data_IF_945307222966
#
_entry.id   IF_945307222966
#
_cell.length_a   1.000
_cell.length_b   1.000
_cell.length_c   1.000
_cell.angle_alpha   90.00
_cell.angle_beta   90.00
_cell.angle_gamma   90.00
#
_symmetry.space_group_name_H-M   'P 1'
#
loop_
_entity.id
_entity.type
_entity.pdbx_description
1 polymer ?
#
# COMPACT_ATOMS: atom_id res chain seq x y z
N UNK A 1 6.47 32.32 -2.13
CA UNK A 1 5.62 33.22 -1.58
C UNK A 1 4.42 31.88 -1.81
N UNK A 2 4.42 30.99 -0.87
CA UNK A 2 2.92 30.53 -0.51
C UNK A 2 2.48 31.11 0.72
N UNK A 3 1.13 30.73 -0.22
CA UNK A 3 -0.66 31.95 1.11
C UNK A 3 -0.62 30.73 1.76
N UNK A 4 -0.14 30.65 3.17
CA UNK A 4 -0.66 29.83 4.17
C UNK A 4 -2.19 29.68 3.96
N UNK A 5 -2.81 28.74 3.34
CA UNK A 5 -4.46 28.60 3.22
C UNK A 5 -5.19 29.61 3.77
N UNK A 6 -5.61 29.97 2.73
CA UNK A 6 -6.84 31.23 2.50
C UNK A 6 -7.91 30.33 3.91
N UNK A 7 -7.83 30.49 5.31
CA UNK A 7 -8.83 30.09 5.99
C UNK A 7 -9.98 31.16 5.76
N UNK A 8 -10.75 30.71 4.95
CA UNK A 8 -12.35 31.28 4.20
C UNK A 8 -13.77 31.21 5.91
N UNK A 9 -12.99 32.28 6.61
CA UNK A 9 -13.95 32.24 7.89
C UNK A 9 -15.77 32.62 7.51
N UNK A 10 -16.05 31.46 6.71
CA UNK A 10 -17.73 31.83 6.21
C UNK A 10 -18.20 32.72 7.83
N UNK A 11 -18.85 34.00 6.91
CA UNK A 11 -19.14 34.88 8.01
C UNK A 11 -20.93 34.81 7.91
N UNK A 12 -21.39 34.29 7.25
CA UNK A 12 -23.00 34.15 7.32
C UNK A 12 -23.46 32.79 6.94
N UNK A 13 -24.90 32.42 7.85
CA UNK A 13 -25.35 31.44 8.07
C UNK A 13 -26.21 31.13 6.15
N UNK A 14 -25.68 30.08 5.73
CA UNK A 14 -25.79 29.44 4.12
C UNK A 14 -27.14 29.37 4.41
N UNK A 15 -27.98 29.37 3.63
CA UNK A 15 -29.61 29.14 3.67
C UNK A 15 -30.19 27.67 3.50
N UNK A 16 -29.29 27.17 3.55
CA UNK A 16 -29.63 25.52 2.70
C UNK A 16 -28.83 24.85 2.57
N UNK A 17 -28.85 23.39 2.74
CA UNK A 17 -28.13 22.35 3.01
C UNK A 17 -27.87 21.99 1.44
N UNK A 18 -28.43 21.44 0.31
CA UNK A 18 -28.16 21.41 -0.73
C UNK A 18 -27.20 22.41 -1.39
N UNK A 19 -27.31 23.76 -1.35
CA UNK A 19 -26.16 24.44 -1.81
C UNK A 19 -24.92 24.48 -1.47
N UNK A 20 -24.61 24.11 -0.21
CA UNK A 20 -23.69 23.61 0.99
C UNK A 20 -23.19 22.54 0.39
N UNK A 21 -23.94 21.63 0.03
CA UNK A 21 -23.68 19.87 -0.54
C UNK A 21 -22.93 20.07 -2.03
N UNK A 22 -23.83 21.10 -2.75
CA UNK A 22 -23.17 21.13 -4.08
C UNK A 22 -21.76 21.76 -4.21
N UNK A 23 -21.78 22.83 -3.46
CA UNK A 23 -20.57 24.20 -3.60
C UNK A 23 -18.88 22.87 -2.90
N UNK A 24 -19.46 21.86 -2.18
CA UNK A 24 -18.45 21.06 -0.81
C UNK A 24 -18.16 20.21 -2.29
N UNK A 25 -18.98 19.42 -2.99
CA UNK A 25 -18.55 18.20 -3.79
C UNK A 25 -18.41 18.56 -5.22
N UNK A 26 -18.34 20.00 -5.71
CA UNK A 26 -17.85 20.29 -6.96
C UNK A 26 -16.25 20.16 -6.65
N UNK A 27 -15.75 20.35 -5.94
CA UNK A 27 -13.77 21.22 -5.61
C UNK A 27 -13.59 19.69 -6.24
N UNK A 28 -13.79 18.50 -5.00
CA UNK A 28 -13.21 16.88 -5.03
C UNK A 28 -13.62 16.47 -6.47
N UNK A 29 -14.97 16.54 -6.83
CA UNK A 29 -15.74 15.89 -8.06
C UNK A 29 -14.97 16.27 -9.16
N UNK A 30 -14.58 17.38 -9.43
CA UNK A 30 -13.88 18.63 -10.38
C UNK A 30 -12.28 17.45 -10.76
N UNK A 31 -11.33 17.88 -9.31
CA UNK A 31 -10.48 17.21 -9.16
C UNK A 31 -9.99 15.87 -9.63
N UNK A 32 -11.09 14.94 -9.61
CA UNK A 32 -11.45 13.77 -9.97
C UNK A 32 -11.15 13.22 -11.28
N UNK A 33 -12.30 14.11 -11.86
CA UNK A 33 -12.79 14.38 -13.15
C UNK A 33 -11.33 14.22 -14.17
N UNK A 34 -10.42 15.31 -13.39
CA UNK A 34 -9.16 15.86 -14.45
C UNK A 34 -8.24 14.41 -13.87
N UNK A 35 -8.15 13.87 -12.70
CA UNK A 35 -7.16 12.83 -12.64
C UNK A 35 -7.21 11.70 -12.87
N UNK A 36 -8.88 11.46 -13.34
CA UNK A 36 -9.08 9.87 -13.89
C UNK A 36 -8.86 10.12 -15.55
N UNK A 37 -9.26 11.48 -16.07
CA UNK A 37 -8.73 11.42 -17.61
C UNK A 37 -7.36 11.17 -17.61
N UNK A 38 -6.17 12.00 -16.83
CA UNK A 38 -4.87 12.01 -16.79
C UNK A 38 -4.39 10.71 -16.39
N UNK A 39 -5.27 10.14 -15.86
CA UNK A 39 -4.75 8.81 -15.27
C UNK A 39 -4.92 7.44 -16.66
N UNK A 40 -5.91 7.88 -16.95
CA UNK A 40 -6.38 6.98 -18.44
C UNK A 40 -5.30 6.98 -19.61
N UNK A 41 -5.10 8.38 -19.39
CA UNK A 41 -4.07 8.91 -20.56
C UNK A 41 -3.24 8.23 -20.40
N UNK A 42 -2.66 8.22 -19.31
CA UNK A 42 -1.19 8.11 -19.13
C UNK A 42 -0.74 6.83 -18.93
N UNK A 43 -2.53 5.65 -18.81
CA UNK A 43 -2.41 3.99 -18.92
C UNK A 43 -2.42 4.05 -20.52
N UNK A 44 -3.14 4.61 -21.31
CA UNK A 44 -2.98 4.64 -22.48
C UNK A 44 -1.90 4.74 -23.21
N UNK A 45 -1.04 5.51 -22.58
CA UNK A 45 0.22 6.13 -23.53
C UNK A 45 1.40 5.49 -22.75
N UNK A 46 1.15 4.40 -22.30
CA UNK A 46 2.26 3.83 -21.27
C UNK A 46 3.74 3.30 -22.06
N UNK A 47 5.15 3.64 -22.46
CA UNK A 47 6.20 2.97 -22.99
C UNK A 47 6.20 1.43 -22.83
N UNK A 48 6.59 0.73 -23.56
CA UNK A 48 6.91 -0.93 -23.60
C UNK A 48 7.76 -0.90 -21.83
N UNK A 49 8.02 -1.82 -21.45
CA UNK A 49 9.00 -2.26 -20.37
C UNK A 49 10.52 -2.04 -20.51
N UNK A 50 11.09 -1.99 -21.83
CA UNK A 50 12.15 -1.90 -22.24
C UNK A 50 12.91 -0.24 -22.04
N UNK A 51 11.70 0.76 -21.92
CA UNK A 51 11.83 1.45 -21.29
C UNK A 51 12.95 2.26 -19.71
N UNK A 52 12.71 0.82 -18.99
CA UNK A 52 13.33 1.22 -17.67
C UNK A 52 14.99 0.32 -17.82
N UNK A 53 15.00 0.06 -19.21
CA UNK A 53 16.78 -0.34 -19.44
C UNK A 53 17.84 0.26 -19.66
N UNK A 54 17.04 1.64 -19.64
CA UNK A 54 18.10 2.79 -20.11
C UNK A 54 18.33 3.83 -18.38
N UNK A 55 17.31 3.25 -17.31
CA UNK A 55 17.70 4.22 -16.03
C UNK A 55 18.81 3.96 -15.16
N UNK A 56 19.41 4.37 -14.45
CA UNK A 56 20.40 4.10 -13.79
C UNK A 56 19.50 2.67 -12.87
N UNK A 57 20.13 2.06 -12.21
CA UNK A 57 20.24 1.02 -11.46
C UNK A 57 18.95 -0.12 -11.56
N UNK A 58 18.37 -0.85 -10.75
CA UNK A 58 17.16 -2.21 -10.86
C UNK A 58 18.24 -2.77 -11.75
N UNK A 59 19.30 -3.47 -11.95
CA UNK A 59 19.70 -4.76 -12.69
C UNK A 59 19.08 -5.65 -12.42
N UNK A 60 18.43 -6.02 -11.59
CA UNK A 60 17.05 -7.64 -10.92
C UNK A 60 16.46 -7.34 -11.63
N UNK A 61 15.86 -6.27 -11.87
CA UNK A 61 14.75 -5.98 -12.70
C UNK A 61 14.89 -6.06 -14.39
N UNK A 62 16.43 -5.63 -14.42
CA UNK A 62 16.52 -5.22 -15.98
C UNK A 62 16.63 -6.73 -16.73
N UNK A 63 17.65 -7.12 -15.70
CA UNK A 63 17.48 -8.68 -15.72
C UNK A 63 16.76 -9.85 -16.19
N UNK A 64 15.44 -9.78 -15.26
CA UNK A 64 13.88 -10.34 -15.31
C UNK A 64 13.49 -9.93 -16.88
N UNK A 65 13.69 -8.38 -16.89
CA UNK A 65 12.90 -8.22 -18.41
C UNK A 65 13.35 -8.40 -19.65
N UNK A 66 14.93 -8.41 -19.78
CA UNK A 66 15.30 -8.64 -20.69
C UNK A 66 14.93 -10.04 -21.16
N UNK A 67 14.87 -10.75 -20.06
CA UNK A 67 14.14 -12.82 -20.10
C UNK A 67 13.19 -13.03 -20.94
N UNK A 68 11.92 -12.03 -19.67
CA UNK A 68 10.72 -12.27 -19.83
C UNK A 68 10.06 -10.89 -20.71
N UNK A 69 10.46 -10.31 -20.82
CA UNK A 69 10.05 -9.16 -21.31
C UNK A 69 8.70 -8.25 -20.87
N UNK A 70 8.42 -8.29 -19.44
CA UNK A 70 7.36 -8.25 -18.83
C UNK A 70 7.68 -8.31 -16.99
N UNK A 71 7.48 -7.59 -16.50
CA UNK A 71 7.22 -6.99 -15.42
C UNK A 71 7.50 -8.12 -14.04
N UNK A 72 8.30 -8.46 -13.49
CA UNK A 72 8.18 -9.28 -12.01
C UNK A 72 7.10 -9.34 -11.32
N UNK A 73 6.47 -10.22 -10.84
CA UNK A 73 5.09 -10.57 -10.10
C UNK A 73 5.30 -9.69 -8.57
N UNK A 74 6.87 -10.03 -8.20
CA UNK A 74 7.54 -9.56 -6.98
C UNK A 74 8.74 -8.98 -7.21
N UNK A 75 8.70 -7.80 -6.27
CA UNK A 75 9.77 -7.07 -6.20
C UNK A 75 11.02 -7.55 -5.97
N UNK A 76 11.98 -7.61 -6.94
CA UNK A 76 13.28 -8.53 -7.22
C UNK A 76 14.31 -8.05 -5.76
N UNK A 77 14.41 -9.12 -5.35
CA UNK A 77 15.62 -8.60 -4.15
C UNK A 77 17.01 -8.11 -4.64
N UNK A 78 16.76 -6.42 -4.22
CA UNK A 78 18.12 -5.67 -5.20
C UNK A 78 18.86 -5.81 -3.97
N UNK A 79 19.95 -6.60 -4.29
CA UNK A 79 21.60 -6.40 -3.27
C UNK A 79 21.65 -4.99 -3.66
N UNK A 80 22.15 -4.23 -2.54
CA UNK A 80 22.57 -3.37 -2.13
C UNK A 80 21.82 -1.78 -2.42
N UNK A 81 21.09 -1.48 -0.72
CA UNK A 81 21.08 0.14 -0.68
C UNK A 81 20.50 0.94 -1.56
N UNK A 82 19.70 0.44 -2.53
CA UNK A 82 18.23 1.50 -3.52
C UNK A 82 17.20 1.33 -2.29
N UNK A 83 17.03 2.67 -1.81
CA UNK A 83 16.01 3.20 -1.20
C UNK A 83 14.79 3.08 -2.43
N UNK A 84 13.58 2.34 -2.47
CA UNK A 84 12.67 2.02 -3.49
C UNK A 84 11.58 2.86 -2.55
N UNK A 85 11.16 3.41 -2.84
CA UNK A 85 9.67 4.23 -2.70
C UNK A 85 8.64 2.92 -3.11
N UNK A 86 8.29 1.91 -2.27
CA UNK A 86 6.91 1.51 -2.84
C UNK A 86 5.31 2.13 -2.52
N UNK A 87 4.79 2.56 -3.82
CA UNK A 87 3.43 3.12 -3.23
C UNK A 87 2.26 2.11 -3.10
N UNK A 88 0.96 2.64 -2.24
CA UNK A 88 -0.17 1.65 -2.32
C UNK A 88 -0.88 1.43 -3.66
N UNK A 89 -1.65 0.18 -4.15
CA UNK A 89 -2.63 0.33 -4.50
C UNK A 89 -3.71 0.49 -4.58
N UNK A 90 -4.20 1.41 -5.00
CA UNK A 90 -5.92 1.37 -5.05
C UNK A 90 -6.60 1.20 -5.88
N UNK A 91 -8.50 0.47 -5.03
CA UNK A 91 -9.00 -0.58 -6.05
C UNK A 91 -9.16 0.36 -7.49
N UNK A 92 -9.36 1.66 -7.51
CA UNK A 92 -9.53 2.11 -8.85
C UNK A 92 -8.43 1.99 -9.67
N UNK A 93 -7.31 2.09 -9.35
CA UNK A 93 -5.90 2.27 -9.85
C UNK A 93 -5.88 0.49 -9.89
N UNK A 94 -5.77 -0.40 -9.03
CA UNK A 94 -6.47 -2.11 -9.83
C UNK A 94 -7.10 -2.59 -10.81
N UNK A 95 -8.59 -1.53 -11.03
CA UNK A 95 -9.62 -2.04 -11.85
C UNK A 95 -9.06 -1.72 -13.21
N UNK A 96 -8.34 -0.02 -13.27
CA UNK A 96 -8.03 0.23 -14.66
C UNK A 96 -6.89 -0.70 -14.80
N UNK A 97 -6.06 -0.69 -14.51
CA UNK A 97 -4.84 -1.61 -14.43
C UNK A 97 -5.09 -2.98 -15.10
N UNK A 98 -6.42 -3.69 -15.45
CA UNK A 98 -6.85 -5.17 -15.66
C UNK A 98 -7.08 -4.35 -17.50
N UNK A 99 -7.30 -2.96 -17.78
CA UNK A 99 -7.51 -2.78 -18.78
C UNK A 99 -6.43 -2.65 -19.89
N UNK A 100 -5.09 -2.31 -19.56
CA UNK A 100 -3.82 -1.83 -20.31
C UNK A 100 -3.64 -2.77 -20.09
N UNK A 101 -2.31 -3.31 -21.05
CA UNK A 101 -1.31 -3.98 -20.76
C UNK A 101 -0.08 -3.51 -20.91
N UNK A 102 1.22 -3.80 -20.15
CA UNK A 102 2.47 -3.29 -19.21
C UNK A 102 2.37 -2.30 -18.40
N UNK A 103 1.26 -2.17 -17.95
CA UNK A 103 0.71 -1.61 -16.63
C UNK A 103 1.88 -1.89 -15.23
N UNK A 104 2.85 -0.50 -15.20
CA UNK A 104 4.09 -1.00 -14.48
C UNK A 104 3.54 -1.32 -12.56
N UNK A 105 4.53 -2.00 -12.20
CA UNK A 105 4.28 -2.26 -10.63
C UNK A 105 3.98 -1.02 -9.69
N UNK A 106 3.94 -1.24 -8.42
CA UNK A 106 3.53 -0.47 -7.65
C UNK A 106 5.06 0.55 -7.21
N UNK A 107 6.20 -0.67 -7.20
CA UNK A 107 7.56 0.18 -6.98
C UNK A 107 8.30 0.67 -8.25
N UNK A 108 7.74 1.12 -9.39
CA UNK A 108 8.08 1.60 -10.76
C UNK A 108 7.48 2.54 -11.17
N UNK A 109 5.92 2.83 -10.67
CA UNK A 109 5.18 4.03 -11.21
C UNK A 109 6.20 4.83 -10.87
N UNK A 110 6.97 5.94 -9.80
CA UNK A 110 8.08 6.63 -10.23
C UNK A 110 8.88 7.26 -11.46
N UNK A 111 9.26 6.07 -12.32
CA UNK A 111 9.91 5.94 -13.10
C UNK A 111 8.83 6.57 -14.42
N UNK A 112 7.63 6.81 -13.90
CA UNK A 112 6.29 7.17 -14.94
C UNK A 112 5.64 8.82 -14.85
N UNK A 113 6.28 9.85 -14.82
CA UNK A 113 5.75 11.23 -14.05
C UNK A 113 4.31 11.52 -14.23
N UNK A 114 3.91 11.01 -15.74
CA UNK A 114 2.71 11.49 -15.80
C UNK A 114 1.11 10.58 -14.84
N UNK A 115 1.82 9.31 -15.00
CA UNK A 115 1.47 8.24 -14.01
C UNK A 115 0.99 8.38 -12.77
N UNK A 116 2.56 8.54 -12.08
CA UNK A 116 2.66 8.86 -11.02
C UNK A 116 1.74 10.70 -10.68
N UNK A 117 1.71 11.34 -11.44
CA UNK A 117 1.18 12.88 -11.36
C UNK A 117 -0.33 12.13 -11.06
N UNK A 118 -0.73 11.45 -11.68
CA UNK A 118 -2.33 11.25 -11.50
C UNK A 118 -2.74 9.81 -10.97
N UNK A 119 -1.74 9.27 -9.98
CA UNK A 119 -2.17 8.50 -9.07
C UNK A 119 -2.17 9.58 -7.46
N UNK A 120 -1.35 10.84 -7.33
CA UNK A 120 -1.20 11.65 -6.76
C UNK A 120 -2.64 12.43 -6.79
N UNK A 121 -2.85 12.87 -7.74
CA UNK A 121 -4.17 14.06 -8.04
C UNK A 121 -5.47 12.60 -7.37
N UNK A 122 -5.26 11.64 -8.01
CA UNK A 122 -6.47 10.78 -6.93
C UNK A 122 -6.38 11.21 -5.33
N UNK A 123 -4.87 10.46 -5.12
CA UNK A 123 -4.80 9.96 -3.44
C UNK A 123 -4.82 11.95 -2.91
N UNK A 124 -4.85 12.86 -3.62
CA UNK A 124 -5.27 14.50 -2.95
C UNK A 124 -6.57 14.30 -3.19
N UNK A 125 -7.32 14.04 -3.72
CA UNK A 125 -8.90 14.14 -4.26
C UNK A 125 -9.91 13.25 -2.93
N UNK A 126 -9.15 12.30 -2.99
CA UNK A 126 -9.41 10.83 -1.73
C UNK A 126 -9.23 11.25 -0.38
N UNK A 127 -8.01 12.57 -0.10
CA UNK A 127 -7.65 12.91 0.98
C UNK A 127 -8.75 14.14 1.26
N UNK A 128 -9.27 14.76 0.57
CA UNK A 128 -9.94 15.80 0.46
C UNK A 128 -11.34 15.59 0.78
N UNK A 129 -11.39 14.11 0.31
CA UNK A 129 -12.74 13.35 0.80
C UNK A 129 -13.13 12.03 1.89
N UNK A 130 -11.75 12.53 2.71
CA UNK A 130 -12.11 12.11 4.29
C UNK A 130 -13.22 12.72 5.10
N UNK A 131 -13.78 11.79 5.85
CA UNK A 131 -14.58 12.19 6.37
C UNK A 131 -14.59 12.90 7.80
N UNK A 132 -13.57 13.41 7.86
CA UNK A 132 -12.59 13.99 8.96
C UNK A 132 -12.61 15.78 8.87
N UNK A 133 -12.68 16.01 9.92
CA UNK A 133 -13.11 17.67 10.04
C UNK A 133 -13.15 18.65 9.50
N UNK A 134 -12.74 19.24 8.67
CA UNK A 134 -12.88 20.79 7.90
C UNK A 134 -12.53 20.20 6.45
N UNK A 135 -12.33 18.91 6.43
CA UNK A 135 -12.02 18.45 4.90
C UNK A 135 -13.42 18.33 3.86
N UNK A 136 -13.27 19.07 2.79
CA UNK A 136 -14.46 18.93 1.65
C UNK A 136 -15.31 17.33 2.07
N UNK A 137 -15.10 16.15 2.08
CA UNK A 137 -15.31 15.03 2.56
C UNK A 137 -16.09 15.28 3.83
N UNK A 138 -16.03 15.81 5.20
CA UNK A 138 -16.28 16.44 6.43
C UNK A 138 -17.71 17.55 6.04
N UNK A 139 -17.69 18.22 5.34
CA UNK A 139 -18.33 19.27 4.93
C UNK A 139 -19.77 18.89 4.43
N UNK A 140 -19.38 17.50 3.27
CA UNK A 140 -20.32 16.43 2.27
C UNK A 140 -20.99 15.33 3.52
N UNK A 141 -20.39 14.97 4.06
CA UNK A 141 -21.33 14.05 5.27
C UNK A 141 -21.60 15.05 6.86
N UNK A 142 -21.26 16.30 6.82
CA UNK A 142 -22.44 16.84 7.80
C UNK A 142 -23.65 16.98 6.72
N UNK A 143 -23.83 17.62 5.37
CA UNK A 143 -24.71 18.14 4.89
C UNK A 143 -25.62 16.70 4.89
N UNK A 144 -25.16 15.73 4.73
CA UNK A 144 -25.81 14.35 3.97
C UNK A 144 -26.53 13.90 5.49
N UNK A 145 -25.82 13.49 6.76
CA UNK A 145 -26.13 12.97 7.87
C UNK A 145 -26.57 13.63 8.96
N UNK A 146 -26.61 15.43 8.62
CA UNK A 146 -26.42 15.86 10.07
C UNK A 146 -25.35 15.58 11.45
N UNK A 147 -25.38 16.67 11.90
CA UNK A 147 -24.30 16.94 13.06
C UNK A 147 -23.76 15.66 14.07
N UNK A 148 -25.31 14.85 14.33
CA UNK A 148 -25.03 13.74 15.40
C UNK A 148 -24.42 12.27 14.75
N UNK A 149 -24.64 12.08 13.46
CA UNK A 149 -24.18 11.10 12.47
C UNK A 149 -22.67 11.88 12.19
N UNK A 150 -21.88 12.62 12.09
CA UNK A 150 -20.80 13.01 11.17
C UNK A 150 -20.09 12.84 12.18
N UNK A 151 -20.08 13.40 13.39
CA UNK A 151 -19.61 13.22 14.63
C UNK A 151 -19.29 11.68 14.35
N UNK A 152 -20.32 10.49 14.85
CA UNK A 152 -19.81 9.43 15.30
C UNK A 152 -19.25 8.64 13.64
N UNK A 153 -19.71 8.80 12.00
CA UNK A 153 -18.82 8.41 11.67
C UNK A 153 -17.58 8.76 11.57
N UNK A 154 -16.79 10.10 11.52
CA UNK A 154 -15.60 10.85 12.16
C UNK A 154 -14.92 9.78 12.76
N UNK A 155 -15.53 9.62 13.71
CA UNK A 155 -14.99 8.88 14.78
C UNK A 155 -14.62 7.70 14.82
N UNK A 156 -15.66 6.74 13.82
CA UNK A 156 -15.54 5.42 13.42
C UNK A 156 -14.63 5.25 12.61
N UNK A 157 -14.69 6.27 11.61
CA UNK A 157 -13.51 6.32 10.42
C UNK A 157 -11.74 6.84 11.12
N UNK A 158 -11.63 7.46 12.15
CA UNK A 158 -10.51 7.29 12.59
C UNK A 158 -9.90 6.44 13.34
N UNK A 159 -10.87 5.65 13.71
CA UNK A 159 -10.41 4.29 14.79
C UNK A 159 -10.39 3.45 13.28
N UNK A 160 -10.97 2.97 12.31
CA UNK A 160 -10.49 2.29 11.48
C UNK A 160 -9.21 2.51 10.96
N UNK A 161 -8.86 3.41 10.46
CA UNK A 161 -7.83 4.03 10.04
C UNK A 161 -6.59 3.56 11.08
N UNK A 162 -6.68 4.41 12.39
CA UNK A 162 -5.79 3.66 13.57
C UNK A 162 -5.90 2.43 13.69
N UNK A 163 -6.93 1.54 13.58
CA UNK A 163 -6.40 0.21 13.24
C UNK A 163 -5.71 -0.60 12.52
N UNK A 164 -5.61 0.48 11.05
CA UNK A 164 -5.20 -0.06 9.75
C UNK A 164 -3.54 -0.14 9.90
N UNK A 165 -3.19 1.17 10.54
CA UNK A 165 -1.85 1.92 10.86
C UNK A 165 -1.04 1.00 12.14
N UNK A 166 -1.76 0.40 13.11
CA UNK A 166 -1.53 0.09 13.96
C UNK A 166 -0.84 -1.72 13.26
N UNK A 167 -1.99 -2.43 12.47
CA UNK A 167 -1.36 -3.43 11.93
C UNK A 167 -0.22 -3.21 10.69
N UNK A 168 -0.85 -2.26 10.44
CA UNK A 168 0.87 -2.30 8.86
C UNK A 168 2.14 -1.79 10.21
N UNK A 169 1.80 -1.09 11.23
CA UNK A 169 3.25 -1.27 11.91
C UNK A 169 3.92 -2.42 12.40
N UNK A 170 2.72 -2.95 12.99
CA UNK A 170 3.19 -4.63 13.47
C UNK A 170 4.25 -5.10 12.08
N UNK A 171 4.25 -4.86 11.09
CA UNK A 171 5.00 -5.89 9.96
C UNK A 171 6.04 -5.40 10.08
N UNK A 172 6.16 -3.43 9.81
CA UNK A 172 7.28 -3.09 9.38
C UNK A 172 8.74 -3.34 10.29
N UNK A 173 8.88 -4.36 11.09
CA UNK A 173 9.88 -4.29 12.38
C UNK A 173 9.62 -5.23 13.50
N UNK A 174 10.94 -4.68 14.56
CA UNK A 174 10.38 -5.00 16.08
C UNK A 174 9.82 -3.96 16.82
N UNK A 175 10.12 -3.08 16.24
CA UNK A 175 9.50 -1.73 16.56
C UNK A 175 8.72 -1.56 18.23
N UNK A 176 7.59 -1.42 18.01
CA UNK A 176 6.72 -1.01 19.82
C UNK A 176 6.86 -2.57 20.77
N UNK A 177 6.89 -3.62 19.95
CA UNK A 177 7.40 -4.86 21.01
C UNK A 177 8.71 -5.03 21.06
N UNK A 178 9.38 -4.77 20.02
CA UNK A 178 11.00 -4.47 21.25
C UNK A 178 11.29 -3.91 21.97
N UNK A 179 10.34 -2.10 22.17
CA UNK A 179 11.00 -1.17 23.04
C UNK A 179 9.99 -1.48 24.13
N UNK A 180 8.40 -2.35 24.17
CA UNK A 180 8.26 -3.02 25.55
C UNK A 180 9.17 -4.31 25.86
N UNK A 181 9.66 -5.05 25.39
CA UNK A 181 10.41 -6.03 25.99
C UNK A 181 11.65 -5.84 26.25
N UNK A 182 12.43 -4.56 26.12
CA UNK A 182 13.55 -3.43 26.36
C UNK A 182 13.41 -3.25 27.80
N UNK A 183 11.80 -3.22 28.28
CA UNK A 183 11.90 -2.66 29.63
C UNK A 183 11.43 -3.88 30.93
N UNK A 184 11.43 -4.92 30.41
CA UNK A 184 11.21 -6.13 31.00
C UNK A 184 12.53 -7.05 31.11
N UNK A 185 13.57 -6.88 29.85
CA UNK A 185 14.44 -7.59 29.88
C UNK A 185 16.14 -7.00 29.38
N UNK A 186 16.67 -6.83 31.07
CA UNK A 186 18.05 -6.09 30.53
C UNK A 186 18.79 -6.45 29.61
N UNK A 187 19.00 -7.40 28.69
CA UNK A 187 19.68 -7.81 28.10
C UNK A 187 19.82 -7.34 26.71
N UNK A 188 17.95 -6.89 26.34
CA UNK A 188 17.42 -5.72 25.13
C UNK A 188 17.61 -4.31 25.37
N UNK A 189 17.18 -4.18 27.09
CA UNK A 189 17.51 -2.69 27.10
C UNK A 189 18.75 -1.74 26.89
N UNK A 190 19.98 -2.99 26.94
CA UNK A 190 21.54 -2.27 26.91
C UNK A 190 21.63 -1.88 24.90
N UNK A 191 20.87 -2.22 24.21
CA UNK A 191 20.55 -2.03 22.72
C UNK A 191 20.07 -0.90 22.44
N UNK A 192 18.91 -0.50 22.82
CA UNK A 192 18.01 0.71 22.70
C UNK A 192 18.62 1.66 23.07
N UNK A 193 19.02 2.53 21.98
CA UNK A 193 19.61 3.96 22.30
C UNK A 193 18.66 4.90 22.83
N UNK A 194 19.02 5.66 23.76
CA UNK A 194 17.84 6.72 24.25
C UNK A 194 17.00 7.96 23.14
N UNK A 195 17.78 7.90 22.00
CA UNK A 195 17.02 8.62 21.10
C UNK A 195 15.36 7.41 20.16
N UNK A 196 16.33 6.47 20.32
CA UNK A 196 14.70 5.22 20.11
C UNK A 196 13.89 5.65 21.16
N UNK A 197 13.98 5.28 22.30
CA UNK A 197 12.77 5.44 23.65
C UNK A 197 12.32 7.16 23.08
N UNK A 198 13.13 7.93 23.25
CA UNK A 198 12.54 9.33 23.09
C UNK A 198 11.15 9.16 21.78
N UNK A 199 11.52 9.01 20.78
CA UNK A 199 10.82 8.78 19.73
C UNK A 199 9.23 8.03 19.74
N UNK A 200 9.68 7.19 20.52
CA UNK A 200 8.10 6.79 21.19
C UNK A 200 7.39 7.53 22.17
N UNK A 201 7.93 8.14 22.75
CA UNK A 201 7.12 9.42 23.73
C UNK A 201 6.97 10.26 22.98
N UNK A 202 7.67 10.63 21.91
CA UNK A 202 6.94 11.48 21.52
C UNK A 202 5.91 11.16 20.44
N UNK A 203 5.94 10.19 20.07
CA UNK A 203 4.94 9.52 19.06
C UNK A 203 4.02 9.31 20.27
N UNK A 204 3.80 8.71 20.69
CA UNK A 204 2.59 8.37 21.83
C UNK A 204 1.85 9.88 22.52
N UNK A 205 2.94 10.89 22.52
CA UNK A 205 2.35 12.41 22.78
C UNK A 205 1.59 12.94 21.49
N UNK A 206 2.56 12.89 20.52
CA UNK A 206 1.39 13.40 19.36
C UNK A 206 0.26 12.41 18.97
N UNK A 207 0.15 11.22 19.44
CA UNK A 207 -1.32 10.47 18.93
C UNK A 207 -2.01 11.15 19.91
N UNK A 208 -1.31 10.74 21.32
CA UNK A 208 -2.71 11.48 22.43
C UNK A 208 -3.55 12.86 22.05
N UNK A 209 -2.49 13.90 21.99
CA UNK A 209 -2.50 14.62 21.41
C UNK A 209 -3.80 14.65 20.12
N UNK A 210 -3.39 13.94 19.18
CA UNK A 210 -3.97 14.19 17.95
C UNK A 210 -5.87 13.50 18.53
N UNK A 211 -5.98 12.40 19.41
CA UNK A 211 -6.81 11.55 19.57
C UNK A 211 -7.72 12.39 20.37
N UNK A 212 -6.78 13.04 21.63
CA UNK A 212 -7.65 14.31 22.39
C UNK A 212 -8.57 15.66 21.60
N UNK A 213 -7.69 15.87 20.30
CA UNK A 213 -8.26 16.23 19.29
C UNK A 213 -9.82 15.94 18.82
N UNK A 214 -9.65 14.37 18.31
CA UNK A 214 -10.43 14.46 17.69
C UNK A 214 -11.63 13.59 18.47
N UNK A 215 -11.48 13.65 20.15
CA UNK A 215 -12.30 13.05 20.62
C UNK A 215 -12.80 14.29 21.58
N UNK A 216 -12.93 15.40 21.33
CA UNK A 216 -13.36 16.18 22.40
C UNK A 216 -12.70 16.53 23.65
N UNK A 217 -11.73 15.62 23.53
CA UNK A 217 -10.94 15.81 25.10
C UNK A 217 -11.55 14.56 26.07
N UNK A 218 -12.57 13.80 25.27
CA UNK A 218 -13.25 12.72 26.20
C UNK A 218 -11.95 11.07 26.58
N UNK A 219 -11.64 11.52 27.56
CA UNK A 219 -10.73 10.19 27.80
C UNK A 219 -11.53 8.90 27.84
N UNK A 220 -12.79 8.59 27.85
CA UNK A 220 -13.69 7.34 27.75
C UNK A 220 -13.08 6.85 26.44
N UNK A 221 -13.00 7.61 25.84
CA UNK A 221 -12.67 7.54 23.99
C UNK A 221 -11.04 6.94 23.68
N UNK A 222 -10.56 7.92 23.99
CA UNK A 222 -8.82 8.23 24.09
C UNK A 222 -8.40 7.36 24.29
N UNK A 223 -8.53 7.20 25.86
CA UNK A 223 -7.32 6.21 26.62
C UNK A 223 -7.65 4.67 25.50
N UNK A 224 -9.07 3.93 25.67
CA UNK A 224 -9.32 2.65 24.80
C UNK A 224 -8.94 3.11 23.70
N UNK A 225 -8.78 3.90 22.36
CA UNK A 225 -8.11 3.92 21.24
C UNK A 225 -6.68 4.06 21.05
N UNK A 226 -6.02 4.41 22.16
CA UNK A 226 -4.56 4.47 22.19
C UNK A 226 -4.48 2.78 22.85
N UNK A 227 -4.78 2.34 23.99
CA UNK A 227 -4.68 0.93 24.19
C UNK A 227 -5.38 -0.24 23.40
N UNK A 228 -6.04 0.56 22.69
CA UNK A 228 -6.89 -0.81 21.93
C UNK A 228 -5.53 -0.55 20.39
N UNK A 229 -5.00 0.37 20.14
CA UNK A 229 -4.35 0.15 19.13
C UNK A 229 -2.71 -0.37 19.32
N UNK A 230 -2.09 -0.22 20.59
CA UNK A 230 -0.94 -0.82 21.15
C UNK A 230 -1.51 -2.64 21.33
N UNK A 231 -2.44 -2.93 22.00
CA UNK A 231 -3.10 -3.93 22.09
C UNK A 231 -3.03 -4.49 20.42
N UNK A 232 -3.83 -4.25 19.91
CA UNK A 232 -3.79 -4.81 18.27
C UNK A 232 -2.40 -4.99 17.48
N UNK A 233 -1.60 -4.12 17.94
CA UNK A 233 -0.53 -4.22 17.30
C UNK A 233 0.54 -5.50 17.83
N UNK A 234 0.36 -5.53 19.15
CA UNK A 234 1.15 -6.70 19.55
C UNK A 234 0.52 -7.87 19.04
N UNK A 235 -0.96 -7.75 19.60
CA UNK A 235 -1.47 -9.40 19.10
C UNK A 235 -1.62 -9.39 17.37
N UNK A 236 -1.30 -8.55 16.25
CA UNK A 236 -1.55 -8.87 15.13
C UNK A 236 0.26 -9.03 14.94
N UNK A 237 1.38 -9.26 16.09
CA UNK A 237 2.44 -10.08 15.91
C UNK A 237 2.10 -11.06 16.06
N UNK A 238 1.53 -11.77 17.57
CA UNK A 238 1.67 -12.77 18.22
C UNK A 238 0.61 -13.91 17.37
N UNK A 239 -0.29 -13.50 16.32
CA UNK A 239 -1.07 -14.01 15.67
C UNK A 239 -0.49 -14.59 14.61
N UNK A 240 0.47 -13.87 13.96
CA UNK A 240 0.75 -13.56 12.84
C UNK A 240 -0.19 -12.52 11.49
N UNK A 241 0.07 -11.43 10.95
CA UNK A 241 -1.10 -10.61 10.58
C UNK A 241 -2.03 -10.77 9.24
N UNK A 242 -3.32 -10.69 9.54
CA UNK A 242 -4.18 -11.39 8.56
C UNK A 242 -3.98 -10.93 6.96
N UNK A 243 -2.41 -10.02 7.00
CA UNK A 243 -2.53 -9.79 5.88
C UNK A 243 -1.34 -11.01 5.22
N UNK A 244 -0.58 -11.49 6.31
CA UNK A 244 0.73 -12.82 5.95
C UNK A 244 -0.43 -13.71 5.47
N UNK A 245 -1.85 -14.18 6.01
CA UNK A 245 -2.55 -14.97 5.89
C UNK A 245 -2.69 -14.94 4.88
N UNK A 246 -3.68 -13.49 4.23
CA UNK A 246 -4.26 -13.18 3.03
C UNK A 246 -3.07 -13.18 1.83
N UNK A 247 -2.07 -13.02 2.08
CA UNK A 247 -1.23 -13.17 0.90
C UNK A 247 -0.93 -14.99 0.79
N UNK A 248 -1.05 -15.60 1.90
CA UNK A 248 -1.24 -17.22 1.74
C UNK A 248 -2.63 -17.84 1.36
N UNK A 249 -3.74 -17.12 1.89
CA UNK A 249 -4.89 -18.01 1.31
C UNK A 249 -5.72 -17.18 0.57
N UNK A 250 -4.72 -16.99 -0.52
CA UNK A 250 -5.49 -16.57 -2.17
C UNK A 250 -6.86 -15.69 -2.01
N UNK A 251 -6.89 -14.59 -1.49
CA UNK A 251 -7.08 -13.42 -1.97
C UNK A 251 -6.38 -12.82 -3.54
N UNK A 252 -5.87 -14.09 -3.72
CA UNK A 252 -5.49 -13.53 -5.30
C UNK A 252 -7.16 -13.80 -6.24
N UNK A 253 -7.92 -12.78 -7.09
CA UNK A 253 -8.37 -12.72 -8.22
C UNK A 253 -7.48 -13.46 -8.89
N UNK A 254 -7.33 -14.69 -9.60
CA UNK A 254 -6.54 -15.44 -10.69
C UNK A 254 -6.46 -14.07 -11.75
N UNK A 255 -5.34 -13.82 -12.26
CA UNK A 255 -4.55 -12.77 -12.68
C UNK A 255 -4.50 -14.01 -14.12
N UNK A 256 -4.36 -15.35 -13.36
CA UNK A 256 -4.08 -16.19 -14.95
C UNK A 256 -5.02 -16.71 -15.31
N UNK A 257 -5.43 -16.61 -16.18
CA UNK A 257 -6.88 -17.76 -17.35
C UNK A 257 -5.93 -18.98 -16.64
N UNK A 258 -6.82 -19.76 -16.05
CA UNK A 258 -6.63 -21.13 -15.47
C UNK A 258 -6.39 -21.89 -17.12
N UNK A 259 -5.81 -22.81 -17.11
CA UNK A 259 -5.82 -23.81 -18.69
C UNK A 259 -6.77 -24.14 -18.65
N UNK A 260 -8.22 -24.20 -18.29
CA UNK A 260 -9.48 -24.50 -18.44
C UNK A 260 -10.51 -24.06 -19.17
N UNK A 261 -10.17 -22.28 -19.41
CA UNK A 261 -10.24 -20.95 -19.85
C UNK A 261 -9.73 -20.76 -21.55
N UNK A 262 -8.77 -21.58 -21.45
CA UNK A 262 -8.06 -21.37 -23.05
C UNK A 262 -8.19 -22.32 -23.90
N UNK A 263 -9.19 -23.38 -23.82
CA UNK A 263 -10.20 -24.25 -24.24
C UNK A 263 -10.99 -23.66 -25.01
N UNK A 264 -11.76 -22.41 -24.79
CA UNK A 264 -13.14 -22.36 -25.04
C UNK A 264 -13.33 -20.48 -25.72
N UNK A 265 -12.00 -19.86 -25.94
CA UNK A 265 -12.29 -18.61 -26.80
C UNK A 265 -11.26 -18.35 -28.04
N UNK A 266 -12.46 -17.80 -28.89
CA UNK A 266 -11.68 -18.31 -30.47
C UNK A 266 -10.51 -17.48 -30.27
N UNK A 267 -10.69 -16.61 -29.65
CA UNK A 267 -9.90 -14.96 -29.40
C UNK A 267 -8.16 -15.42 -29.44
N UNK A 268 -7.75 -16.76 -28.71
CA UNK A 268 -6.16 -17.07 -28.58
C UNK A 268 -5.92 -17.47 -29.72
N UNK A 269 -6.83 -18.07 -30.77
CA UNK A 269 -6.31 -18.64 -31.84
C UNK A 269 -5.91 -18.11 -33.01
N UNK A 270 -5.42 -16.51 -33.07
CA UNK A 270 -4.91 -15.87 -33.95
C UNK A 270 -3.45 -15.25 -33.44
N UNK A 271 -2.91 -15.40 -32.25
CA UNK A 271 -1.42 -15.28 -32.00
C UNK A 271 -0.70 -16.20 -32.06
N UNK A 272 -0.67 -17.49 -33.23
CA UNK A 272 0.59 -18.55 -32.78
C UNK A 272 1.38 -17.91 -34.13
N UNK A 273 2.30 -17.41 -33.99
CA UNK A 273 4.09 -17.29 -34.62
C UNK A 273 4.65 -17.24 -32.94
N UNK A 274 5.22 -18.43 -32.81
CA UNK A 274 6.49 -18.49 -31.62
C UNK A 274 6.40 -18.69 -30.11
N UNK A 275 5.44 -19.75 -29.84
CA UNK A 275 6.12 -19.85 -28.22
C UNK A 275 5.57 -21.19 -28.21
N UNK A 276 6.18 -22.52 -28.04
CA UNK A 276 5.24 -24.03 -27.94
C UNK A 276 4.74 -23.94 -25.94
N UNK A 277 3.82 -24.46 -25.79
CA UNK A 277 3.06 -24.70 -24.58
C UNK A 277 3.24 -25.54 -23.99
N UNK A 278 4.51 -25.69 -23.32
CA UNK A 278 5.17 -26.73 -22.18
C UNK A 278 3.88 -27.72 -21.39
N UNK A 279 3.08 -28.91 -20.98
CA UNK A 279 2.12 -29.07 -20.34
C UNK A 279 3.18 -29.55 -18.94
N UNK A 280 2.74 -28.87 -17.78
CA UNK A 280 2.87 -29.02 -16.58
C UNK A 280 3.25 -30.75 -15.80
N UNK A 281 4.63 -30.92 -16.10
CA UNK A 281 4.96 -32.09 -15.92
C UNK A 281 5.16 -32.17 -14.17
N UNK A 282 4.32 -32.47 -13.14
CA UNK A 282 4.96 -33.18 -12.23
C UNK A 282 6.23 -34.11 -11.91
N UNK A 283 7.70 -33.04 -11.44
CA UNK A 283 8.31 -34.19 -11.04
C UNK A 283 8.64 -33.90 -9.19
N UNK A 284 8.01 -35.12 -9.40
CA UNK A 284 8.28 -36.08 -7.92
C UNK A 284 8.94 -37.26 -8.17
N UNK A 285 10.60 -36.88 -7.41
CA UNK A 285 11.64 -37.91 -6.84
C UNK A 285 12.35 -37.55 -5.96
N UNK A 286 11.77 -38.00 -4.69
CA UNK A 286 12.38 -38.84 -3.96
C UNK A 286 13.84 -39.34 -4.25
N UNK A 287 15.04 -39.34 -4.06
CA UNK A 287 16.62 -39.61 -4.11
C UNK A 287 17.46 -39.35 -3.20
N UNK A 288 17.85 -39.77 -2.06
CA UNK A 288 18.98 -40.61 -1.26
C UNK A 288 20.06 -39.79 -1.67
N UNK A 289 20.51 -39.05 -0.73
CA UNK A 289 21.69 -38.28 -1.18
C UNK A 289 23.18 -39.84 -0.67
N UNK A 290 23.80 -40.18 -1.66
CA UNK A 290 24.88 -40.86 -1.47
C UNK A 290 26.08 -40.12 -1.47
N UNK A 291 27.25 -39.42 -0.65
CA UNK A 291 28.44 -39.05 -0.28
C UNK A 291 29.39 -40.34 -1.08
N UNK A 292 29.77 -39.85 -2.33
CA UNK A 292 30.82 -40.47 -2.70
C UNK A 292 32.12 -39.67 -3.05
N UNK A 293 33.13 -40.28 -1.93
CA UNK A 293 34.44 -40.18 -1.47
C UNK A 293 35.17 -40.64 -2.77
N UNK A 294 35.67 -39.64 -3.75
CA UNK A 294 37.06 -39.92 -4.20
C UNK A 294 38.36 -40.55 -3.39
N UNK A 295 38.85 -41.18 -3.30
CA UNK A 295 39.72 -41.52 -2.82
C UNK A 295 40.97 -41.35 -4.02
N UNK A 296 42.31 -40.80 -3.78
CA UNK A 296 43.20 -40.40 -4.48
C UNK A 296 44.47 -41.11 -3.88
N UNK A 297 45.00 -42.40 -4.38
CA UNK A 297 46.21 -42.80 -3.18
C UNK A 297 47.44 -43.02 -4.50
N UNK A 298 48.52 -42.66 -3.53
CA UNK A 298 49.36 -42.77 -4.11
C UNK A 298 50.33 -44.22 -4.12
N UNK A 299 51.35 -44.12 -5.04
CA UNK A 299 52.40 -45.00 -4.92
C UNK A 299 53.21 -44.84 -6.23
N UNK A 300 54.60 -44.15 -6.41
CA UNK A 300 55.84 -45.02 -6.35
C UNK A 300 56.31 -45.62 -7.36
N UNK A 301 57.15 -44.83 -8.45
CA UNK A 301 58.49 -44.70 -8.51
C UNK A 301 59.35 -43.89 -9.00
#
# INVERSE_FOLDING_TARGET
MGTFGAVIRIREPLPTTRKLFDVGAAGPLAGFVVALGTLLYALATLPPPEYLLDLPGHEALKAHINQHGAFPETMPETGSGAVTIVVGQTPLFWALSQLFPNVPPMYEIMHYPVLFASWFGLLFTALNLLPVGQLDGGHVLYALFGKRWHGRLAHVFVLVLLASASIGFAESGPGLTAWLVSWVSPETAARSGLMSNLSWFLLAGILYYFLSRVFDGDQRFVAPALLGGVGLSVAARLVGSPRAAARSAGWRLPSSCSASACARSTWCRERRGHAPCFPNTRFLYSGSVRKNRRKTARNHF
#
